data_IF_535266102267
#
_entry.id   IF_535266102267
#
_cell.length_a   1.000
_cell.length_b   1.000
_cell.length_c   1.000
_cell.angle_alpha   90.00
_cell.angle_beta   90.00
_cell.angle_gamma   90.00
#
_symmetry.space_group_name_H-M   'P 1'
#
loop_
_entity.id
_entity.type
_entity.pdbx_description
1 polymer ?
#
# COMPACT_ATOMS: atom_id res chain seq x y z
N UNK A 1 -15.49 -13.38 -5.99
CA UNK A 1 -15.27 -11.83 -6.09
C UNK A 1 -13.60 -11.43 -5.78
N UNK A 2 -13.19 -10.49 -6.45
CA UNK A 2 -11.74 -10.30 -6.63
C UNK A 2 -11.47 -8.67 -6.00
N UNK A 3 -10.71 -8.54 -5.09
CA UNK A 3 -10.38 -7.09 -4.77
C UNK A 3 -8.40 -6.81 -4.95
N UNK A 4 -8.79 -5.74 -5.60
CA UNK A 4 -7.74 -5.08 -6.08
C UNK A 4 -6.70 -4.27 -4.94
N UNK A 5 -5.49 -4.65 -4.79
CA UNK A 5 -4.47 -3.86 -3.59
C UNK A 5 -3.71 -3.85 -4.29
N UNK A 6 -2.99 -2.26 -3.25
CA UNK A 6 -1.89 -1.97 -3.64
C UNK A 6 -1.28 -0.88 -2.40
N UNK A 7 0.00 -0.78 -2.44
CA UNK A 7 0.27 0.42 -1.17
C UNK A 7 0.27 1.55 -2.06
N UNK A 8 -0.10 2.78 -1.07
CA UNK A 8 -0.06 4.09 -1.36
C UNK A 8 1.16 4.67 -0.02
N UNK A 9 1.95 5.23 -0.53
CA UNK A 9 3.24 6.08 0.23
C UNK A 9 3.58 7.26 -0.41
N UNK A 10 4.37 7.77 0.85
CA UNK A 10 5.26 8.92 0.40
C UNK A 10 5.58 9.75 1.71
N UNK A 11 6.40 10.70 1.52
CA UNK A 11 7.21 11.77 2.46
C UNK A 11 5.85 12.23 3.56
N UNK A 12 4.77 12.52 3.16
CA UNK A 12 3.68 13.32 3.40
C UNK A 12 2.45 12.64 3.42
N UNK A 13 1.77 12.98 4.82
CA UNK A 13 0.14 11.94 4.65
C UNK A 13 -0.88 11.98 3.35
N UNK A 14 -0.25 12.57 2.71
CA UNK A 14 -1.37 12.77 1.16
C UNK A 14 -0.31 11.56 -0.37
N UNK A 15 0.67 10.62 0.79
CA UNK A 15 0.86 9.50 -0.46
C UNK A 15 0.50 9.54 -1.65
N UNK A 16 1.37 10.47 -1.99
CA UNK A 16 1.23 10.45 -3.96
C UNK A 16 1.67 9.48 -4.54
N UNK A 17 2.57 8.40 -3.76
CA UNK A 17 2.78 7.03 -4.79
C UNK A 17 2.16 5.92 -4.71
N UNK A 18 1.57 5.36 -5.66
CA UNK A 18 1.31 3.66 -5.52
C UNK A 18 2.45 2.91 -5.80
N UNK A 19 2.33 1.79 -5.25
CA UNK A 19 2.93 0.39 -6.27
C UNK A 19 1.91 -0.16 -7.07
N UNK A 20 2.61 -1.09 -7.83
CA UNK A 20 1.71 -1.76 -8.76
C UNK A 20 0.60 -2.73 -7.84
N UNK A 21 -0.74 -2.64 -8.91
CA UNK A 21 -1.89 -3.35 -8.14
C UNK A 21 -1.96 -4.93 -8.46
N UNK A 22 -2.36 -5.33 -7.10
CA UNK A 22 -1.96 -6.95 -6.94
C UNK A 22 -3.48 -7.00 -7.49
N UNK A 23 -4.22 -8.07 -7.68
CA UNK A 23 -5.54 -9.01 -7.71
C UNK A 23 -5.67 -10.37 -6.71
N UNK A 24 -6.81 -10.51 -5.53
CA UNK A 24 -6.54 -11.59 -4.56
C UNK A 24 -8.15 -11.67 -4.77
N UNK A 25 -8.37 -12.93 -4.95
CA UNK A 25 -9.58 -13.67 -4.44
C UNK A 25 -9.59 -14.48 -3.63
N UNK A 26 -11.12 -14.94 -3.04
CA UNK A 26 -11.39 -16.18 -2.05
C UNK A 26 -11.42 -15.28 -0.45
N UNK A 27 -11.40 -15.32 0.94
CA UNK A 27 -12.68 -15.29 1.87
C UNK A 27 -11.15 -15.67 3.12
N UNK A 28 -9.85 -15.94 2.47
CA UNK A 28 -9.09 -16.27 3.63
C UNK A 28 -7.96 -15.07 4.04
N UNK A 29 -6.86 -15.30 5.24
CA UNK A 29 -5.86 -14.48 4.97
C UNK A 29 -4.64 -14.61 4.36
N UNK A 30 -4.46 -13.68 3.53
CA UNK A 30 -3.18 -13.31 1.83
C UNK A 30 -2.11 -12.49 2.22
N UNK A 31 -0.77 -12.93 1.94
CA UNK A 31 0.36 -12.20 2.48
C UNK A 31 -0.01 -11.28 1.28
N UNK A 32 0.23 -9.54 1.47
CA UNK A 32 0.57 -8.50 -0.03
C UNK A 32 1.82 -8.35 0.56
N UNK A 33 2.71 -7.68 -0.24
CA UNK A 33 4.34 -7.50 -0.65
C UNK A 33 3.78 -6.41 -1.80
N UNK A 34 4.90 -5.18 -1.58
CA UNK A 34 4.83 -3.87 -2.62
C UNK A 34 6.46 -3.70 -2.60
N UNK A 35 6.88 -4.21 -4.08
CA UNK A 35 8.52 -3.40 -3.89
C UNK A 35 8.43 -1.83 -4.39
N UNK A 36 8.90 -1.10 -3.55
CA UNK A 36 9.47 0.22 -4.21
C UNK A 36 10.86 0.38 -4.29
N UNK A 37 11.67 1.71 -4.95
CA UNK A 37 12.58 2.14 -5.63
C UNK A 37 13.02 3.55 -5.43
N UNK A 38 13.96 4.28 -5.55
CA UNK A 38 14.32 5.47 -5.80
C UNK A 38 13.52 6.16 -4.35
N UNK A 39 14.11 5.84 -3.37
CA UNK A 39 13.67 6.64 -1.94
C UNK A 39 15.06 7.37 -1.75
N UNK A 40 15.00 8.19 -1.11
CA UNK A 40 15.83 9.25 -0.61
C UNK A 40 16.14 8.76 0.75
N UNK A 41 17.46 8.55 0.89
CA UNK A 41 17.95 7.81 2.09
C UNK A 41 18.27 8.63 3.62
N UNK A 42 18.12 8.35 4.61
CA UNK A 42 17.44 8.97 5.82
C UNK A 42 16.39 10.27 5.87
N UNK A 43 15.23 9.29 5.39
CA UNK A 43 13.98 9.79 5.41
C UNK A 43 12.98 8.88 5.39
N UNK A 44 12.12 9.30 6.17
CA UNK A 44 11.21 8.91 6.44
C UNK A 44 9.69 8.94 5.70
N UNK A 45 8.81 7.42 5.42
CA UNK A 45 8.22 7.77 4.42
C UNK A 45 6.78 6.85 5.17
N UNK A 46 5.56 7.44 5.03
CA UNK A 46 4.48 7.09 5.21
C UNK A 46 3.59 5.66 4.12
N UNK A 47 3.38 4.92 4.53
CA UNK A 47 2.35 3.93 3.81
C UNK A 47 1.48 3.63 4.40
N UNK A 48 0.46 3.11 4.02
CA UNK A 48 -1.02 2.17 4.16
C UNK A 48 -1.24 0.95 2.93
N UNK A 49 -1.96 0.36 3.06
CA UNK A 49 -2.75 -0.53 1.90
C UNK A 49 -3.89 -0.23 1.67
N UNK A 50 -4.02 -0.15 0.49
CA UNK A 50 -5.59 -0.32 -0.10
C UNK A 50 -6.26 -0.88 -0.58
N UNK A 51 -7.30 -1.40 -0.59
CA UNK A 51 -8.25 -2.85 -0.76
C UNK A 51 -9.69 -2.10 -1.75
N UNK A 52 -10.02 -2.41 -3.12
CA UNK A 52 -10.65 -2.09 -3.49
C UNK A 52 -11.65 -3.40 -4.31
N UNK A 53 -12.72 -3.46 -4.30
CA UNK A 53 -13.95 -4.24 -5.28
C UNK A 53 -15.15 -3.73 -4.99
N UNK A 54 -16.10 -4.69 -5.57
CA UNK A 54 -17.07 -4.45 -6.00
C UNK A 54 -18.03 -3.60 -4.85
N UNK A 55 -17.42 -3.79 -3.22
CA UNK A 55 -18.43 -3.07 -2.54
C UNK A 55 -18.03 -1.89 -1.45
N UNK A 56 -16.91 -1.37 -2.74
CA UNK A 56 -15.75 -0.38 -2.45
C UNK A 56 -14.62 -0.41 -1.78
N UNK A 57 -14.27 0.63 -1.43
CA UNK A 57 -12.71 0.90 -0.73
C UNK A 57 -11.94 0.71 0.47
N UNK A 58 -11.70 0.12 0.73
CA UNK A 58 -10.99 -0.04 2.39
C UNK A 58 -9.52 0.18 2.54
N UNK A 59 -9.29 1.20 3.96
CA UNK A 59 -7.86 1.69 3.58
C UNK A 59 -7.49 0.96 5.32
N UNK A 60 -6.30 0.93 5.26
CA UNK A 60 -5.65 0.33 6.03
C UNK A 60 -4.93 1.50 7.33
N UNK A 61 -4.29 1.19 8.09
CA UNK A 61 -3.57 1.81 9.36
C UNK A 61 -2.81 2.64 8.53
N UNK A 62 -2.19 3.76 8.76
CA UNK A 62 -1.11 4.51 8.36
C UNK A 62 0.22 3.95 9.10
N UNK A 63 1.41 3.64 8.59
CA UNK A 63 2.42 3.06 8.90
C UNK A 63 3.85 3.70 8.64
N UNK A 64 4.86 3.55 9.31
CA UNK A 64 6.12 4.92 8.76
C UNK A 64 7.36 3.99 8.65
N UNK A 65 8.42 3.84 8.38
CA UNK A 65 9.28 3.75 7.99
C UNK A 65 10.15 4.46 7.56
N UNK A 66 12.14 4.19 8.27
CA UNK A 66 12.89 5.45 7.84
C UNK A 66 13.84 4.70 6.98
N UNK A 67 14.21 5.15 5.68
CA UNK A 67 15.51 4.70 4.88
C UNK A 67 16.85 5.16 5.16
N UNK A 68 17.88 3.88 5.22
CA UNK A 68 19.15 4.28 5.81
C UNK A 68 20.13 5.03 4.77
#
# INVERSE_FOLDING_TARGET
MTTSVHFQYGTTNSCGLTTTNQSFGGSTYQNVNGNISGLSGSTTYHFRIVATNSAGATYGSDKTFTTL
#
